data_IF_354129272588
#
_entry.id   IF_354129272588
#
_cell.length_a   1.000
_cell.length_b   1.000
_cell.length_c   1.000
_cell.angle_alpha   90.00
_cell.angle_beta   90.00
_cell.angle_gamma   90.00
#
_symmetry.space_group_name_H-M   'P 1'
#
loop_
_entity.id
_entity.type
_entity.pdbx_description
1 polymer ?
#
# COMPACT_ATOMS: atom_id res chain seq x y z
N UNK A 1 -44.12 -31.33 -64.64
CA UNK A 1 -43.42 -33.00 -64.76
C UNK A 1 -42.05 -33.26 -64.50
N UNK A 2 -41.24 -33.85 -64.08
CA UNK A 2 -40.27 -34.63 -63.39
C UNK A 2 -39.39 -33.66 -63.98
N UNK A 3 -38.49 -33.54 -62.72
CA UNK A 3 -37.36 -34.31 -61.70
C UNK A 3 -35.86 -34.76 -62.85
N UNK A 4 -35.07 -35.02 -61.71
CA UNK A 4 -33.35 -35.18 -62.11
C UNK A 4 -32.70 -34.43 -61.32
N UNK A 5 -32.15 -34.37 -60.32
CA UNK A 5 -31.45 -35.28 -59.45
C UNK A 5 -29.70 -35.08 -59.78
N UNK A 6 -28.72 -34.60 -59.10
CA UNK A 6 -27.49 -34.79 -58.37
C UNK A 6 -26.25 -34.79 -59.04
N UNK A 7 -25.06 -34.45 -58.65
CA UNK A 7 -24.82 -34.35 -57.42
C UNK A 7 -23.11 -33.19 -57.45
N UNK A 8 -22.58 -32.87 -56.19
CA UNK A 8 -21.33 -32.94 -55.86
C UNK A 8 -21.15 -31.90 -54.60
N UNK A 9 -21.39 -32.08 -53.92
CA UNK A 9 -20.91 -31.52 -52.37
C UNK A 9 -19.58 -31.97 -51.57
N UNK A 10 -18.80 -30.80 -50.92
CA UNK A 10 -17.21 -31.16 -50.26
C UNK A 10 -17.35 -30.06 -49.94
N UNK A 11 -16.96 -29.65 -48.30
CA UNK A 11 -16.62 -30.68 -46.73
C UNK A 11 -17.41 -30.51 -45.66
N UNK A 12 -16.88 -31.15 -44.55
CA UNK A 12 -15.90 -30.68 -42.99
C UNK A 12 -16.31 -32.31 -42.29
N UNK A 13 -14.92 -32.48 -41.76
CA UNK A 13 -14.39 -33.79 -40.87
C UNK A 13 -15.47 -33.02 -39.43
N UNK A 14 -15.91 -33.51 -38.90
CA UNK A 14 -16.07 -33.79 -37.68
C UNK A 14 -15.26 -34.91 -36.76
N UNK A 15 -14.58 -34.00 -35.74
CA UNK A 15 -14.08 -34.80 -34.80
C UNK A 15 -15.05 -34.74 -33.66
N UNK A 16 -15.42 -35.90 -32.93
CA UNK A 16 -16.09 -36.00 -31.58
C UNK A 16 -14.71 -36.13 -30.18
N UNK A 17 -15.71 -35.49 -29.36
CA UNK A 17 -14.96 -35.74 -27.85
C UNK A 17 -16.36 -36.27 -27.10
N UNK A 18 -16.27 -36.83 -26.76
CA UNK A 18 -17.80 -37.64 -25.96
C UNK A 18 -17.61 -36.55 -24.32
N UNK A 19 -18.76 -35.86 -24.04
CA UNK A 19 -19.10 -35.52 -22.74
C UNK A 19 -19.21 -36.71 -21.91
N UNK A 20 -18.18 -36.66 -20.43
CA UNK A 20 -18.31 -37.31 -19.31
C UNK A 20 -18.10 -36.24 -18.52
N UNK A 21 -19.11 -35.19 -18.04
CA UNK A 21 -19.24 -34.09 -16.91
C UNK A 21 -20.18 -34.89 -15.68
N UNK A 22 -19.61 -35.73 -14.91
CA UNK A 22 -19.99 -36.25 -13.89
C UNK A 22 -21.04 -35.03 -12.83
N UNK A 23 -22.18 -35.15 -12.56
CA UNK A 23 -22.71 -33.99 -11.80
C UNK A 23 -21.61 -34.23 -10.43
N UNK A 24 -21.48 -32.62 -10.41
CA UNK A 24 -21.22 -31.75 -9.06
C UNK A 24 -21.98 -30.90 -8.95
N UNK A 25 -22.83 -31.51 -8.33
CA UNK A 25 -23.98 -29.96 -7.87
C UNK A 25 -22.90 -28.94 -6.99
N UNK A 26 -23.37 -28.04 -7.67
CA UNK A 26 -22.95 -26.97 -6.53
C UNK A 26 -23.06 -26.81 -5.16
N UNK A 27 -22.61 -27.21 -4.67
CA UNK A 27 -22.88 -26.90 -3.04
C UNK A 27 -23.22 -25.23 -2.96
N UNK A 28 -25.01 -24.32 -3.33
CA UNK A 28 -25.38 -23.52 -3.18
C UNK A 28 -24.62 -23.03 -1.39
N UNK A 29 -23.61 -21.90 -1.97
CA UNK A 29 -23.42 -21.36 -0.57
C UNK A 29 -24.48 -20.93 0.74
N UNK A 30 -24.36 -21.47 1.28
CA UNK A 30 -25.23 -21.36 2.65
C UNK A 30 -24.80 -19.64 3.07
N UNK A 31 -25.20 -18.80 1.94
CA UNK A 31 -24.74 -17.40 2.52
C UNK A 31 -26.66 -16.48 2.76
N UNK A 32 -26.02 -16.24 4.80
CA UNK A 32 -26.86 -15.10 4.98
C UNK A 32 -26.35 -13.52 5.05
N UNK A 33 -26.81 -13.00 3.74
CA UNK A 33 -26.85 -11.42 3.98
C UNK A 33 -27.39 -10.83 5.24
N UNK A 34 -27.95 -11.39 5.90
CA UNK A 34 -28.95 -11.29 7.50
C UNK A 34 -27.94 -11.10 8.22
N UNK A 35 -26.85 -10.97 8.65
CA UNK A 35 -26.31 -10.66 9.81
C UNK A 35 -26.46 -9.35 10.34
N UNK A 36 -27.81 -10.19 11.65
CA UNK A 36 -27.32 -8.44 12.10
C UNK A 36 -26.26 -7.88 13.06
N UNK A 37 -26.08 -7.39 13.02
CA UNK A 37 -24.48 -6.52 13.00
C UNK A 37 -24.80 -6.14 14.58
N UNK A 38 -23.70 -6.53 15.60
CA UNK A 38 -24.30 -5.81 17.25
C UNK A 38 -22.56 -5.89 17.51
N UNK A 39 -23.33 -4.97 18.51
CA UNK A 39 -21.82 -3.98 19.22
C UNK A 39 -21.45 -5.11 20.50
N UNK A 40 -19.95 -5.13 20.27
CA UNK A 40 -19.21 -5.93 21.03
C UNK A 40 -18.93 -5.42 22.41
N UNK A 41 -19.19 -5.88 23.71
CA UNK A 41 -19.12 -5.84 25.18
C UNK A 41 -17.29 -5.71 25.14
N UNK A 42 -16.69 -5.46 25.99
CA UNK A 42 -15.63 -5.17 26.09
C UNK A 42 -15.04 -6.11 26.27
N UNK A 43 -13.84 -7.22 25.96
CA UNK A 43 -13.61 -8.64 25.71
C UNK A 43 -14.31 -9.26 24.93
N UNK A 44 -15.39 -8.46 24.69
CA UNK A 44 -16.20 -9.89 23.34
C UNK A 44 -15.42 -9.97 22.27
N UNK A 45 -16.00 -10.89 21.53
CA UNK A 45 -15.30 -11.82 20.09
C UNK A 45 -16.51 -12.32 19.26
N UNK A 46 -16.47 -12.49 18.22
CA UNK A 46 -17.17 -12.65 17.24
C UNK A 46 -16.06 -13.13 16.13
N UNK A 47 -16.25 -14.60 15.66
CA UNK A 47 -15.67 -15.27 14.38
C UNK A 47 -16.19 -15.05 13.25
N UNK A 48 -15.87 -14.57 12.05
CA UNK A 48 -16.41 -14.64 10.62
C UNK A 48 -15.19 -14.94 9.31
N UNK A 49 -16.05 -15.72 8.69
CA UNK A 49 -15.20 -16.38 7.82
C UNK A 49 -15.43 -15.70 6.41
N UNK A 50 -14.80 -15.85 6.04
CA UNK A 50 -14.36 -14.38 4.28
C UNK A 50 -14.02 -15.47 3.25
N UNK A 51 -14.78 -15.82 2.31
CA UNK A 51 -14.62 -17.01 1.20
C UNK A 51 -14.26 -16.10 0.23
N UNK A 52 -12.90 -16.58 -0.48
CA UNK A 52 -12.39 -15.95 -1.55
C UNK A 52 -13.30 -15.93 -2.78
N UNK A 53 -14.31 -16.65 -3.01
CA UNK A 53 -15.26 -16.97 -3.83
C UNK A 53 -16.23 -15.90 -4.02
N UNK A 54 -16.04 -14.98 -2.92
CA UNK A 54 -17.11 -14.07 -2.99
C UNK A 54 -16.39 -12.65 -3.27
N UNK A 55 -17.62 -11.69 -4.05
CA UNK A 55 -16.70 -10.60 -4.17
C UNK A 55 -17.04 -9.56 -3.40
N UNK A 56 -18.67 -9.28 -2.48
CA UNK A 56 -19.32 -8.70 -1.97
C UNK A 56 -18.74 -8.68 -0.47
N UNK A 57 -18.46 -7.67 -0.03
CA UNK A 57 -18.47 -6.99 1.59
C UNK A 57 -19.03 -7.89 2.31
N UNK A 58 -18.61 -8.77 3.23
CA UNK A 58 -18.90 -9.71 4.06
C UNK A 58 -19.88 -9.21 5.41
N UNK A 59 -20.49 -8.99 5.39
CA UNK A 59 -20.82 -8.76 7.12
C UNK A 59 -19.62 -9.21 8.23
N UNK A 60 -19.27 -8.96 8.64
CA UNK A 60 -18.62 -9.08 10.26
C UNK A 60 -19.81 -9.61 11.24
N UNK A 61 -20.49 -9.31 11.13
CA UNK A 61 -21.88 -9.34 12.59
C UNK A 61 -21.51 -8.44 13.61
N UNK A 62 -20.22 -7.67 13.69
CA UNK A 62 -19.70 -6.74 14.07
C UNK A 62 -20.17 -5.17 14.09
N UNK A 63 -21.11 -4.67 15.03
CA UNK A 63 -21.32 -3.18 15.21
C UNK A 63 -20.37 -2.26 15.59
N UNK A 64 -19.18 -1.47 15.07
CA UNK A 64 -18.09 -0.86 15.46
C UNK A 64 -18.86 0.51 16.01
N UNK A 65 -18.33 1.03 17.26
CA UNK A 65 -18.87 2.55 17.56
C UNK A 65 -17.31 3.55 17.54
N UNK A 66 -17.38 4.19 16.94
CA UNK A 66 -16.31 5.35 16.72
C UNK A 66 -15.46 5.22 18.11
N UNK A 67 -14.37 5.91 18.39
CA UNK A 67 -13.37 5.96 18.97
C UNK A 67 -13.30 4.52 20.15
N UNK A 68 -13.94 3.37 19.60
CA UNK A 68 -13.46 2.05 20.19
C UNK A 68 -12.59 1.46 19.75
N UNK A 69 -11.75 0.45 20.18
CA UNK A 69 -10.74 0.01 20.04
C UNK A 69 -10.59 -1.40 19.75
N UNK A 70 -10.40 -1.78 18.41
CA UNK A 70 -10.80 -3.24 17.96
C UNK A 70 -9.74 -3.95 17.98
N UNK A 71 -9.49 -5.22 17.62
CA UNK A 71 -8.43 -6.67 17.34
C UNK A 71 -8.89 -7.05 16.60
N UNK A 72 -8.18 -7.05 14.93
CA UNK A 72 -8.96 -8.00 14.11
C UNK A 72 -7.77 -9.41 14.05
N UNK A 73 -7.58 -10.63 14.11
CA UNK A 73 -6.64 -11.41 13.69
C UNK A 73 -7.46 -12.55 12.32
N UNK A 74 -6.42 -12.64 11.53
CA UNK A 74 -6.79 -13.23 10.11
C UNK A 74 -6.20 -14.68 10.30
N UNK A 75 -6.66 -15.84 10.20
CA UNK A 75 -5.77 -16.97 9.59
C UNK A 75 -6.96 -17.73 8.33
N UNK A 76 -5.98 -18.80 7.53
CA UNK A 76 -6.25 -19.06 6.54
C UNK A 76 -5.97 -19.33 5.11
N UNK A 77 -6.05 -19.52 4.45
CA UNK A 77 -5.59 -19.52 2.98
C UNK A 77 -6.04 -19.74 1.18
N UNK A 78 -5.69 -19.08 0.77
CA UNK A 78 -6.74 -18.99 -0.75
C UNK A 78 -6.01 -18.59 -1.56
N UNK A 79 -6.23 -18.70 -2.83
CA UNK A 79 -5.93 -18.81 -4.02
C UNK A 79 -7.11 -18.50 -5.05
N UNK A 80 -6.67 -17.01 -5.37
CA UNK A 80 -7.48 -15.69 -6.50
C UNK A 80 -7.26 -16.26 -8.06
N UNK A 81 -6.60 -17.18 -8.47
CA UNK A 81 -6.66 -17.60 -9.81
C UNK A 81 -5.55 -18.77 -9.86
N UNK A 82 -6.18 -19.88 -10.70
CA UNK A 82 -5.68 -21.21 -10.67
C UNK A 82 -4.13 -21.42 -11.12
N UNK A 83 -3.78 -20.70 -11.60
CA UNK A 83 -1.93 -20.47 -11.52
C UNK A 83 -1.57 -19.59 -10.90
N UNK A 84 -2.41 -18.77 -10.00
CA UNK A 84 -1.35 -18.35 -8.41
C UNK A 84 -0.99 -18.86 -7.59
N UNK A 85 -0.03 -18.58 -6.33
CA UNK A 85 0.43 -19.39 -5.76
C UNK A 85 -0.93 -18.85 -4.57
N UNK A 86 -0.73 -20.18 -3.68
CA UNK A 86 -1.28 -19.64 -2.66
C UNK A 86 -1.17 -18.89 -1.31
N UNK A 87 -1.75 -18.03 -0.89
CA UNK A 87 -1.40 -17.15 -0.31
C UNK A 87 -2.44 -17.04 0.85
N UNK A 88 -2.29 -15.79 2.09
CA UNK A 88 -2.51 -15.94 3.39
C UNK A 88 -3.68 -14.48 3.18
N UNK A 89 -3.87 -14.05 4.50
CA UNK A 89 -4.46 -12.81 4.48
C UNK A 89 -3.73 -11.12 4.61
N UNK A 90 -1.76 -11.54 4.60
CA UNK A 90 -1.21 -10.45 4.19
C UNK A 90 -1.29 -10.46 2.48
N UNK A 91 -1.61 -11.35 1.70
CA UNK A 91 -1.92 -11.43 0.36
C UNK A 91 -0.07 -11.55 0.15
N UNK A 92 0.40 -11.85 0.23
CA UNK A 92 2.13 -12.14 0.05
C UNK A 92 2.12 -13.12 -0.56
N UNK A 93 2.99 -12.70 -1.76
CA UNK A 93 3.42 -13.82 -2.65
C UNK A 93 2.75 -14.31 -3.10
N UNK A 94 1.59 -13.71 -3.47
CA UNK A 94 0.65 -14.88 -4.45
C UNK A 94 1.22 -14.76 -6.19
N UNK A 95 1.64 -14.02 -6.56
CA UNK A 95 2.51 -13.69 -7.58
C UNK A 95 3.66 -15.09 -7.88
N UNK A 96 3.24 -15.86 -8.75
CA UNK A 96 4.22 -16.57 -8.97
C UNK A 96 4.39 -16.72 -10.43
N UNK A 97 5.78 -17.81 -11.33
CA UNK A 97 6.10 -17.34 -12.49
C UNK A 97 4.99 -18.01 -13.65
N UNK A 98 3.46 -18.31 -13.26
CA UNK A 98 2.61 -18.94 -14.28
C UNK A 98 1.44 -17.94 -14.09
N UNK A 99 1.24 -17.12 -12.15
CA UNK A 99 0.32 -16.01 -12.24
C UNK A 99 0.54 -14.53 -12.90
N UNK A 100 0.07 -14.17 -13.74
CA UNK A 100 0.01 -12.83 -14.77
C UNK A 100 -1.02 -12.42 -14.26
N UNK A 101 -0.93 -10.69 -14.60
CA UNK A 101 -2.28 -9.72 -14.46
C UNK A 101 -2.41 -9.48 -15.55
N UNK A 102 -3.11 -9.88 -16.64
CA UNK A 102 -3.60 -9.45 -17.81
C UNK A 102 -4.64 -8.68 -17.26
N UNK A 103 -4.47 -7.42 -18.58
CA UNK A 103 -5.09 -6.39 -18.92
C UNK A 103 -6.79 -6.51 -18.81
N UNK A 104 -7.49 -7.33 -18.27
CA UNK A 104 -8.64 -8.15 -18.95
C UNK A 104 -8.71 -8.10 -17.30
N UNK A 105 -8.35 -8.34 -16.23
CA UNK A 105 -8.79 -8.52 -14.85
C UNK A 105 -9.22 -7.16 -14.30
N UNK A 106 -10.53 -7.51 -13.67
CA UNK A 106 -11.32 -6.44 -13.11
C UNK A 106 -10.50 -5.64 -12.18
N UNK A 107 -10.78 -4.19 -11.98
CA UNK A 107 -10.82 -3.30 -10.70
C UNK A 107 -10.44 -4.20 -9.44
N UNK A 108 -9.28 -4.58 -8.52
CA UNK A 108 -9.09 -4.69 -7.62
C UNK A 108 -9.03 -3.29 -7.16
N UNK A 109 -9.49 -3.30 -5.52
CA UNK A 109 -9.75 -1.90 -4.64
C UNK A 109 -8.01 -1.11 -4.91
N UNK A 110 -8.17 -0.18 -5.53
CA UNK A 110 -6.54 0.52 -5.81
C UNK A 110 -6.09 0.64 -4.34
N UNK A 111 -4.44 -0.04 -4.59
CA UNK A 111 -3.91 0.75 -3.41
C UNK A 111 -3.70 0.20 -2.12
N UNK A 112 -4.21 -1.23 -2.47
CA UNK A 112 -4.61 -2.49 -1.90
C UNK A 112 -3.26 -3.10 -2.80
N UNK A 113 -2.14 -4.27 -1.97
CA UNK A 113 -2.23 -5.41 -2.38
C UNK A 113 -3.49 -6.81 -2.87
N UNK A 114 -2.62 -7.37 -3.81
CA UNK A 114 -3.43 -8.46 -4.41
C UNK A 114 -3.97 -9.34 -3.28
N UNK A 115 -4.62 -9.30 -3.31
CA UNK A 115 -5.29 -10.72 -2.39
C UNK A 115 -5.28 -10.66 -0.75
N UNK A 116 -4.97 -9.19 -0.51
CA UNK A 116 -4.61 -8.91 1.17
C UNK A 116 -6.04 -9.15 1.18
N UNK A 117 -6.05 -9.39 2.48
CA UNK A 117 -7.60 -9.45 3.22
C UNK A 117 -8.01 -7.59 3.63
N UNK A 118 -9.27 -6.84 3.14
CA UNK A 118 -9.29 -5.69 3.79
C UNK A 118 -10.53 -5.86 4.14
N UNK A 119 -10.61 -4.74 4.77
CA UNK A 119 -11.87 -3.97 5.70
C UNK A 119 -12.92 -2.65 5.21
N UNK A 120 -13.73 -2.24 5.66
CA UNK A 120 -14.12 -1.39 5.74
C UNK A 120 -15.47 -1.27 6.69
N UNK A 121 -15.81 0.02 7.61
CA UNK A 121 -16.48 0.46 8.72
C UNK A 121 -18.09 1.29 7.49
N UNK A 122 -19.05 0.23 7.43
CA UNK A 122 -20.24 1.51 6.47
C UNK A 122 -20.35 0.92 5.45
N UNK A 123 -21.40 1.02 4.47
CA UNK A 123 -20.86 1.23 3.54
C UNK A 123 -20.73 2.02 2.25
N UNK A 124 -20.23 3.27 2.33
CA UNK A 124 -19.33 4.26 2.44
C UNK A 124 -18.02 4.43 2.79
N UNK A 125 -17.70 3.51 3.78
CA UNK A 125 -16.57 3.92 4.73
C UNK A 125 -15.51 3.35 3.63
N UNK A 126 -14.09 4.11 3.73
CA UNK A 126 -12.80 3.95 3.26
C UNK A 126 -12.49 2.58 3.29
N UNK A 127 -11.48 1.73 2.64
CA UNK A 127 -11.00 0.81 3.03
C UNK A 127 -9.69 1.01 3.50
N UNK A 128 -9.75 -0.40 4.32
CA UNK A 128 -8.29 -0.60 5.24
C UNK A 128 -7.90 -2.27 5.21
N UNK A 129 -6.61 -1.78 4.93
CA UNK A 129 -5.86 -3.31 5.36
C UNK A 129 -5.68 -3.70 6.80
N UNK A 130 -5.97 -4.79 6.56
CA UNK A 130 -6.42 -6.18 7.92
C UNK A 130 -4.79 -6.64 7.74
N UNK A 131 -4.57 -7.67 6.86
CA UNK A 131 -3.71 -8.29 6.86
C UNK A 131 -3.44 -9.73 7.59
N UNK A 132 -2.58 -10.47 8.76
CA UNK A 132 -2.82 -11.56 9.49
C UNK A 132 -3.59 -10.49 10.78
N UNK A 133 -2.92 -9.63 11.28
CA UNK A 133 -3.58 -8.98 12.38
C UNK A 133 -3.57 -7.53 12.65
N UNK A 134 -4.25 -6.94 12.82
CA UNK A 134 -4.33 -5.63 12.86
C UNK A 134 -5.61 -5.02 14.47
N UNK A 135 -4.81 -4.25 14.44
CA UNK A 135 -5.47 -3.08 16.13
C UNK A 135 -6.23 -1.83 15.37
N UNK A 136 -7.10 -1.64 15.84
CA UNK A 136 -7.45 -0.06 15.05
C UNK A 136 -8.37 0.58 16.23
N UNK A 137 -8.62 1.64 16.13
CA UNK A 137 -9.77 2.41 16.62
C UNK A 137 -10.53 3.25 16.09
N UNK A 138 -11.55 2.77 15.79
CA UNK A 138 -12.76 2.72 14.97
C UNK A 138 -12.95 4.27 14.48
N UNK A 139 -12.79 4.37 13.11
CA UNK A 139 -13.32 6.14 13.15
C UNK A 139 -14.52 6.67 12.45
N UNK A 140 -15.54 5.78 12.37
CA UNK A 140 -17.09 5.87 12.36
C UNK A 140 -17.59 4.71 13.04
N UNK A 141 -18.87 5.13 12.91
CA UNK A 141 -19.86 3.82 13.94
C UNK A 141 -20.53 3.44 12.87
N UNK A 142 -20.60 2.14 12.52
CA UNK A 142 -21.65 0.95 11.80
C UNK A 142 -20.86 -0.05 11.61
N UNK A 143 -21.65 -1.13 10.45
CA UNK A 143 -21.22 -2.71 10.66
C UNK A 143 -19.79 -2.59 10.11
N UNK A 144 -18.96 -3.80 10.52
CA UNK A 144 -17.12 -3.90 9.75
C UNK A 144 -17.81 -4.76 9.13
N UNK A 145 -17.14 -4.39 8.04
CA UNK A 145 -17.05 -5.46 6.12
C UNK A 145 -16.05 -5.82 6.20
N UNK A 146 -15.88 -7.18 5.97
CA UNK A 146 -14.40 -7.58 5.25
C UNK A 146 -14.77 -8.14 3.29
N UNK A 147 -13.78 -8.37 3.28
CA UNK A 147 -13.64 -9.06 1.80
C UNK A 147 -11.74 -9.20 1.27
N UNK A 148 -11.16 -10.10 0.33
CA UNK A 148 -10.14 -10.47 -0.65
C UNK A 148 -10.08 -9.17 -1.64
N UNK A 149 -9.09 -8.72 -1.34
CA UNK A 149 -8.95 -7.63 -2.67
C UNK A 149 -8.49 -8.48 -3.92
N UNK A 150 -9.53 -9.06 -4.16
CA UNK A 150 -9.34 -9.21 -5.80
C UNK A 150 -10.70 -9.26 -6.42
N UNK A 151 -10.94 -9.70 -7.64
CA UNK A 151 -12.32 -9.67 -8.76
C UNK A 151 -12.83 -11.58 -8.63
N UNK A 152 -13.90 -11.75 -9.14
CA UNK A 152 -14.41 -13.05 -9.60
C UNK A 152 -14.44 -12.17 -11.05
N UNK A 153 -13.40 -13.02 -12.36
CA UNK A 153 -13.86 -12.85 -13.10
C UNK A 153 -14.92 -13.97 -13.61
N UNK A 154 -15.49 -14.28 -14.93
CA UNK A 154 -16.43 -14.69 -15.51
C UNK A 154 -16.06 -16.76 -15.22
N UNK A 155 -14.81 -16.86 -14.57
CA UNK A 155 -14.53 -18.00 -14.65
C UNK A 155 -14.47 -18.64 -13.00
N UNK A 156 -15.15 -17.85 -11.89
CA UNK A 156 -15.23 -18.54 -10.68
C UNK A 156 -14.04 -19.46 -9.99
N UNK A 157 -12.82 -18.84 -9.96
CA UNK A 157 -11.74 -19.57 -10.06
C UNK A 157 -10.87 -19.14 -8.88
N UNK A 158 -11.83 -18.52 -7.85
CA UNK A 158 -11.33 -18.31 -6.09
C UNK A 158 -11.42 -19.44 -5.73
N UNK A 159 -10.27 -19.61 -4.64
CA UNK A 159 -10.31 -20.84 -3.72
C UNK A 159 -9.76 -20.50 -2.44
N UNK A 160 -10.65 -21.34 -0.98
CA UNK A 160 -10.34 -21.02 0.34
C UNK A 160 -10.69 -19.66 0.66
N UNK A 161 -10.16 -19.74 1.93
CA UNK A 161 -11.22 -18.57 2.98
C UNK A 161 -9.85 -18.31 3.75
N UNK A 162 -10.33 -16.81 4.62
CA UNK A 162 -10.12 -16.23 6.20
C UNK A 162 -11.11 -16.60 6.87
N UNK A 163 -10.48 -17.16 7.77
CA UNK A 163 -10.96 -17.20 9.59
C UNK A 163 -10.86 -15.90 10.20
N UNK A 164 -11.59 -15.21 10.57
CA UNK A 164 -11.95 -13.86 10.98
C UNK A 164 -11.85 -13.48 12.24
N UNK A 165 -11.14 -13.05 13.50
CA UNK A 165 -11.98 -13.14 14.82
C UNK A 165 -11.70 -11.60 15.20
N UNK A 166 -12.96 -11.07 15.75
CA UNK A 166 -12.64 -9.83 15.84
C UNK A 166 -13.09 -9.52 17.62
N UNK A 167 -12.57 -8.63 17.90
CA UNK A 167 -12.05 -8.50 19.53
C UNK A 167 -12.39 -7.10 19.97
N UNK A 168 -13.47 -7.05 20.73
CA UNK A 168 -13.52 -5.22 21.35
C UNK A 168 -12.71 -5.05 22.42
N UNK A 169 -11.94 -4.52 22.58
CA UNK A 169 -11.29 -3.55 23.36
C UNK A 169 -11.83 -2.82 24.43
N UNK A 170 -11.43 -2.71 25.45
CA UNK A 170 -12.23 -1.94 26.45
C UNK A 170 -11.99 -0.37 26.22
N UNK A 171 -12.74 0.21 25.92
CA UNK A 171 -12.56 2.06 25.99
C UNK A 171 -12.99 2.32 26.75
N UNK A 172 -11.62 3.20 27.69
CA UNK A 172 -11.61 3.76 28.38
C UNK A 172 -12.49 5.16 28.20
N UNK A 173 -13.92 5.19 27.93
CA UNK A 173 -14.69 6.72 28.13
C UNK A 173 -14.29 7.36 29.12
N UNK A 174 -13.28 8.45 29.22
CA UNK A 174 -13.53 9.60 30.61
C UNK A 174 -14.94 9.58 31.17
N UNK A 175 -15.33 8.92 32.49
CA UNK A 175 -15.99 9.24 33.30
C UNK A 175 -16.14 10.34 34.01
N UNK A 176 -16.53 11.33 34.04
CA UNK A 176 -16.76 12.30 34.24
C UNK A 176 -17.33 12.33 35.65
N UNK A 177 -16.35 11.68 36.50
CA UNK A 177 -17.28 12.01 38.06
C UNK A 177 -16.61 12.69 38.54
N UNK A 178 -17.42 14.11 38.93
CA UNK A 178 -17.09 14.91 39.74
C UNK A 178 -16.83 14.45 41.08
N UNK A 179 -15.41 13.98 41.48
CA UNK A 179 -14.79 14.55 42.88
C UNK A 179 -13.71 15.17 43.13
N UNK A 180 -13.73 15.76 43.87
CA UNK A 180 -12.17 16.75 44.61
C UNK A 180 -11.21 17.14 44.19
N UNK A 181 -10.98 18.30 43.76
CA UNK A 181 -9.29 18.70 43.43
C UNK A 181 -8.85 18.42 44.89
N UNK A 182 -7.41 17.42 44.68
CA UNK A 182 -6.30 17.64 45.08
C UNK A 182 -4.59 17.00 44.47
N UNK A 183 -5.27 16.09 43.47
CA UNK A 183 -4.33 15.32 42.89
C UNK A 183 -3.89 15.50 41.04
N UNK A 184 -4.47 16.91 40.37
CA UNK A 184 -4.26 17.27 39.17
C UNK A 184 -3.31 17.68 39.11
N UNK A 185 -2.31 18.01 39.49
CA UNK A 185 -0.67 18.86 39.32
C UNK A 185 0.14 17.95 39.18
N UNK A 186 0.44 17.20 39.03
CA UNK A 186 1.27 15.87 38.73
C UNK A 186 0.57 15.08 37.46
N UNK A 187 -0.20 14.72 37.75
CA UNK A 187 -0.93 13.97 36.15
C UNK A 187 -0.99 14.97 34.95
N UNK A 188 -1.38 16.06 35.16
CA UNK A 188 -1.08 17.05 33.95
C UNK A 188 0.45 17.26 33.65
N UNK A 189 1.31 16.74 34.26
CA UNK A 189 2.63 16.90 33.43
C UNK A 189 2.89 15.93 32.65
N UNK A 190 2.40 14.65 32.68
CA UNK A 190 2.90 13.34 32.00
C UNK A 190 1.81 12.93 30.95
N UNK A 191 0.42 13.67 30.81
CA UNK A 191 -0.71 13.64 30.17
C UNK A 191 -0.13 14.86 28.57
N UNK A 192 0.38 15.55 29.16
CA UNK A 192 0.58 16.78 28.31
C UNK A 192 1.84 16.61 26.46
N UNK A 193 2.62 15.32 27.06
CA UNK A 193 3.66 14.69 26.42
C UNK A 193 2.96 13.85 24.77
N UNK A 194 1.72 13.37 24.96
CA UNK A 194 1.14 12.46 23.78
C UNK A 194 -0.21 13.09 23.09
N UNK A 195 -0.01 14.84 23.11
CA UNK A 195 -1.16 15.40 22.44
C UNK A 195 -0.23 15.91 20.91
N UNK A 196 0.08 15.13 20.25
CA UNK A 196 0.27 15.52 18.94
C UNK A 196 -0.01 14.50 17.99
N UNK A 197 -0.51 14.62 16.39
CA UNK A 197 -0.85 13.93 15.69
C UNK A 197 0.29 12.55 14.97
N UNK A 198 0.17 10.98 15.79
CA UNK A 198 0.86 10.18 14.87
C UNK A 198 2.00 10.21 14.02
N UNK A 199 3.00 10.34 14.39
CA UNK A 199 3.96 10.32 13.11
C UNK A 199 4.77 8.55 12.68
N UNK A 200 4.28 8.56 11.72
CA UNK A 200 4.59 7.07 11.09
C UNK A 200 5.76 7.56 10.09
N UNK A 201 6.66 6.69 9.62
CA UNK A 201 7.81 6.51 8.22
C UNK A 201 8.14 5.18 8.10
N UNK A 202 8.24 5.32 6.42
CA UNK A 202 8.58 3.95 5.88
C UNK A 202 9.71 4.20 5.18
N UNK A 203 11.18 3.92 5.75
CA UNK A 203 12.67 4.05 4.73
C UNK A 203 12.64 3.21 4.20
N UNK A 204 13.12 3.23 2.74
CA UNK A 204 13.90 2.06 2.66
C UNK A 204 14.89 2.83 1.45
N UNK A 205 16.18 2.07 1.67
CA UNK A 205 17.45 2.15 1.23
C UNK A 205 17.95 0.88 -0.21
N UNK A 206 17.99 0.93 -0.92
CA UNK A 206 18.44 -0.32 -1.84
C UNK A 206 19.45 0.09 -2.73
N UNK A 207 21.17 -0.51 -2.26
CA UNK A 207 21.78 -0.25 -3.00
C UNK A 207 22.76 -1.65 -3.67
N UNK A 208 22.19 -3.19 -2.91
CA UNK A 208 23.51 -4.01 -3.05
C UNK A 208 22.20 -4.70 -4.51
N UNK A 209 22.01 -3.97 -5.90
CA UNK A 209 21.52 -4.65 -6.86
C UNK A 209 22.65 -5.83 -7.33
N UNK A 210 22.16 -6.87 -7.80
CA UNK A 210 23.22 -7.51 -8.55
C UNK A 210 23.17 -6.70 -9.94
N UNK A 211 22.73 -6.15 -10.57
CA UNK A 211 23.06 -5.25 -11.89
C UNK A 211 22.57 -3.81 -11.07
N UNK A 212 24.17 -3.09 -12.04
CA UNK A 212 24.00 -1.14 -11.70
C UNK A 212 23.85 -1.36 -10.13
N UNK A 213 24.55 -1.86 -9.38
CA UNK A 213 24.58 -1.39 -7.93
C UNK A 213 24.84 0.47 -7.40
N UNK A 214 23.84 0.56 -6.49
CA UNK A 214 23.98 2.22 -6.36
C UNK A 214 24.75 2.29 -4.99
N UNK A 215 25.52 3.35 -4.88
CA UNK A 215 26.68 3.30 -3.67
C UNK A 215 25.65 4.18 -2.35
N UNK A 216 25.18 5.08 -2.49
CA UNK A 216 24.60 5.99 -1.63
C UNK A 216 22.82 5.94 -1.28
N UNK A 217 22.08 5.39 -1.90
CA UNK A 217 21.16 4.39 -0.84
C UNK A 217 20.55 3.74 0.52
N UNK A 218 21.46 2.82 0.61
CA UNK A 218 21.61 2.57 2.30
C UNK A 218 22.36 3.32 3.28
N UNK A 219 22.81 4.31 3.15
CA UNK A 219 23.88 5.40 3.76
C UNK A 219 22.35 6.48 3.73
N UNK A 220 21.76 6.82 2.73
CA UNK A 220 20.75 7.79 2.86
C UNK A 220 19.27 7.29 3.25
N UNK A 221 19.36 6.56 3.52
CA UNK A 221 17.92 5.44 3.97
C UNK A 221 18.31 5.25 5.56
N UNK A 222 19.67 5.38 6.10
CA UNK A 222 19.97 4.88 7.61
C UNK A 222 20.05 6.65 8.48
N UNK A 223 20.29 7.74 7.46
CA UNK A 223 20.62 8.99 7.89
C UNK A 223 19.32 9.69 8.07
N UNK A 224 18.32 9.32 6.98
CA UNK A 224 16.54 9.51 6.87
C UNK A 224 16.24 9.15 8.09
N UNK A 225 16.34 8.31 8.42
CA UNK A 225 15.58 7.53 9.40
C UNK A 225 16.13 8.16 10.94
N UNK A 226 17.18 7.89 10.91
CA UNK A 226 18.02 9.09 12.09
C UNK A 226 17.32 10.35 12.22
N UNK A 227 17.22 11.01 11.12
CA UNK A 227 16.85 12.40 11.12
C UNK A 227 15.18 12.08 11.41
N UNK A 228 14.50 11.98 10.76
CA UNK A 228 12.80 11.39 10.80
C UNK A 228 12.90 11.33 12.62
N UNK A 229 13.45 10.03 13.03
CA UNK A 229 13.22 10.16 14.62
C UNK A 229 13.71 10.63 15.30
N UNK A 230 14.62 11.77 15.39
CA UNK A 230 14.95 12.61 16.21
C UNK A 230 13.55 13.73 16.02
N UNK A 231 12.84 13.81 14.57
CA UNK A 231 11.74 14.51 14.79
C UNK A 231 10.60 14.11 14.88
N UNK A 232 10.26 13.00 15.84
CA UNK A 232 9.39 12.47 16.90
C UNK A 232 8.40 11.23 15.67
N UNK A 233 9.36 10.80 14.05
CA UNK A 233 8.67 10.07 13.99
C UNK A 233 8.80 8.29 13.99
N UNK A 234 8.01 7.38 14.27
CA UNK A 234 8.22 5.90 14.70
C UNK A 234 8.37 5.42 13.00
N UNK A 235 9.99 4.83 12.96
CA UNK A 235 10.17 4.64 11.43
C UNK A 235 10.54 3.30 11.10
N UNK A 236 9.84 2.57 10.36
CA UNK A 236 10.27 1.47 10.11
C UNK A 236 11.19 1.39 8.60
N UNK A 237 12.43 0.60 8.59
CA UNK A 237 13.71 0.85 7.95
C UNK A 237 14.13 -0.51 7.43
N UNK A 238 13.79 -0.53 6.28
CA UNK A 238 14.47 -1.60 5.27
C UNK A 238 15.46 -1.29 4.15
N UNK A 239 16.45 -1.98 4.54
CA UNK A 239 17.92 -1.65 3.36
C UNK A 239 17.81 -3.15 2.72
N UNK A 240 18.42 -2.95 1.49
CA UNK A 240 18.89 -3.92 0.02
C UNK A 240 18.00 -4.99 0.30
N UNK A 241 16.54 -4.12 0.36
CA UNK A 241 15.14 -5.24 0.59
C UNK A 241 14.97 -5.72 -0.87
N UNK A 242 14.58 -7.39 -0.74
CA UNK A 242 13.99 -7.76 -2.32
C UNK A 242 12.36 -7.26 -1.78
N UNK A 243 11.41 -8.39 -2.82
CA UNK A 243 10.28 -7.78 -3.40
C UNK A 243 9.19 -7.62 -2.09
N UNK A 244 9.66 -9.26 -1.73
CA UNK A 244 8.39 -9.77 -0.34
C UNK A 244 8.79 -8.77 0.96
N UNK A 245 10.18 -8.32 0.93
CA UNK A 245 10.15 -7.42 2.29
C UNK A 245 9.98 -5.83 2.00
N UNK A 246 9.76 -5.72 0.92
CA UNK A 246 9.15 -4.10 0.70
C UNK A 246 7.53 -4.59 0.81
N UNK A 247 7.35 -5.42 0.01
CA UNK A 247 5.74 -5.51 0.35
C UNK A 247 4.84 -5.69 1.90
N UNK A 248 5.90 -6.25 2.39
CA UNK A 248 5.41 -6.39 4.31
C UNK A 248 5.36 -5.40 4.87
N UNK A 249 6.60 -4.49 4.44
CA UNK A 249 6.96 -3.13 5.27
C UNK A 249 5.85 -2.15 5.01
N UNK A 250 5.54 -2.92 3.37
CA UNK A 250 4.19 -1.30 3.37
C UNK A 250 2.74 -2.00 3.91
N UNK A 251 2.81 -3.27 4.09
CA UNK A 251 1.70 -4.06 4.68
C UNK A 251 1.99 -3.16 6.36
N UNK A 252 3.23 -3.41 6.70
CA UNK A 252 3.12 -3.23 8.38
C UNK A 252 2.82 -1.72 8.53
N UNK A 253 3.75 -0.27 7.41
CA UNK A 253 3.55 0.95 7.18
C UNK A 253 1.49 1.32 7.53
N UNK A 254 0.93 0.64 6.48
CA UNK A 254 -0.31 0.65 6.55
C UNK A 254 -1.17 0.67 7.65
N UNK A 255 -1.29 -0.32 8.22
CA UNK A 255 -1.34 -0.65 9.46
C UNK A 255 -1.31 0.10 11.02
N UNK A 256 0.26 0.27 10.88
CA UNK A 256 0.26 1.21 11.61
C UNK A 256 -0.50 2.76 11.49
N UNK A 257 -1.02 3.02 10.25
CA UNK A 257 -2.03 4.34 9.50
C UNK A 257 -3.10 4.13 9.92
N UNK A 258 -4.11 2.95 10.40
CA UNK A 258 -5.00 3.04 10.82
C UNK A 258 -5.52 3.33 12.17
N UNK A 259 -6.47 4.24 12.09
CA UNK A 259 -7.02 4.83 13.96
C UNK A 259 -6.50 6.22 13.38
N UNK A 260 -7.45 7.31 13.07
CA UNK A 260 -6.93 9.15 13.29
C UNK A 260 -6.28 9.39 12.61
N UNK A 261 -6.24 10.42 12.71
CA UNK A 261 -5.30 11.60 11.94
C UNK A 261 -4.05 11.10 12.19
N UNK A 262 -3.03 11.38 11.13
CA UNK A 262 -1.77 11.30 10.56
C UNK A 262 -0.96 11.70 10.00
N UNK A 263 0.69 11.41 10.67
CA UNK A 263 1.80 12.08 9.49
C UNK A 263 2.60 11.18 8.86
N UNK A 264 2.00 10.63 7.57
CA UNK A 264 2.56 9.45 7.00
C UNK A 264 4.00 9.90 6.28
N UNK A 265 4.61 9.17 5.91
CA UNK A 265 6.09 9.47 5.63
C UNK A 265 6.74 8.15 4.72
N UNK A 266 6.49 8.56 3.00
CA UNK A 266 7.24 6.87 2.73
C UNK A 266 8.48 8.19 1.98
N UNK A 267 9.84 7.21 2.27
CA UNK A 267 11.08 7.72 1.86
C UNK A 267 11.58 6.45 0.84
N UNK A 268 11.62 6.35 -0.58
CA UNK A 268 12.38 5.36 -1.08
C UNK A 268 13.84 6.51 -1.61
N UNK A 269 14.97 5.76 -1.13
CA UNK A 269 15.88 5.66 -2.48
C UNK A 269 16.75 4.44 -3.00
N UNK A 270 16.95 4.10 -4.22
CA UNK A 270 17.39 2.98 -4.98
C UNK A 270 17.08 3.43 -6.77
N UNK A 271 16.68 2.19 -7.29
CA UNK A 271 16.27 2.38 -8.78
C UNK A 271 14.74 2.39 -8.80
N UNK A 272 14.57 3.04 -9.68
CA UNK A 272 12.91 3.32 -9.87
C UNK A 272 12.49 3.55 -11.53
N UNK A 273 11.58 2.93 -12.20
CA UNK A 273 10.94 2.91 -13.43
C UNK A 273 9.97 3.50 -13.47
N UNK A 274 9.62 3.95 -14.93
CA UNK A 274 8.10 3.98 -14.99
C UNK A 274 7.66 3.32 -16.31
N UNK A 275 6.50 2.38 -15.69
CA UNK A 275 5.92 1.86 -17.19
C UNK A 275 4.45 1.92 -17.10
N UNK A 276 4.17 2.51 -18.14
CA UNK A 276 2.84 2.72 -19.09
C UNK A 276 1.90 3.53 -17.61
N UNK A 277 3.01 4.53 -17.35
CA UNK A 277 1.77 5.83 -16.32
C UNK A 277 2.10 5.40 -15.05
N UNK A 278 2.48 4.41 -14.72
CA UNK A 278 3.19 3.69 -13.27
C UNK A 278 4.05 4.05 -12.80
N UNK A 279 4.25 4.16 -11.67
CA UNK A 279 5.74 4.05 -10.63
C UNK A 279 6.01 3.25 -10.28
N UNK A 280 7.28 2.03 -10.42
CA UNK A 280 7.81 1.14 -9.82
C UNK A 280 9.13 1.16 -8.97
N UNK A 281 9.25 0.52 -7.72
CA UNK A 281 10.47 0.85 -6.81
C UNK A 281 11.03 -0.86 -7.39
N UNK A 282 12.09 -0.80 -7.88
CA UNK A 282 13.21 -1.85 -8.02
C UNK A 282 14.01 -2.60 -6.97
N UNK A 283 13.55 -4.05 -6.32
CA UNK A 283 13.74 -4.81 -5.80
C UNK A 283 15.36 -4.82 -5.44
N UNK A 284 16.46 -5.23 -4.60
CA UNK A 284 17.36 -5.81 -4.93
C UNK A 284 17.88 -7.10 -5.61
N UNK A 285 17.20 -7.95 -5.67
CA UNK A 285 17.25 -9.22 -5.99
C UNK A 285 16.17 -9.12 -7.59
N UNK A 286 15.31 -8.03 -7.91
CA UNK A 286 14.75 -8.12 -8.96
C UNK A 286 15.70 -8.63 -10.25
N UNK A 287 15.51 -9.33 -11.28
CA UNK A 287 15.87 -9.85 -12.37
C UNK A 287 15.33 -8.99 -13.25
N UNK A 288 14.98 -7.40 -13.87
CA UNK A 288 14.13 -7.22 -15.00
C UNK A 288 14.93 -7.60 -16.10
N UNK A 289 14.40 -8.56 -17.51
CA UNK A 289 14.87 -8.66 -18.67
C UNK A 289 14.19 -7.84 -19.43
N UNK A 290 12.51 -7.08 -19.55
CA UNK A 290 11.68 -6.75 -20.11
C UNK A 290 10.97 -5.83 -19.29
N UNK A 291 10.07 -5.20 -20.12
CA UNK A 291 8.95 -4.03 -19.54
C UNK A 291 8.18 -4.91 -18.95
N UNK A 292 7.77 -6.01 -19.17
CA UNK A 292 6.46 -6.75 -18.57
C UNK A 292 7.18 -7.30 -17.12
N UNK A 293 8.06 -7.18 -17.11
CA UNK A 293 8.36 -7.85 -15.59
C UNK A 293 8.37 -7.06 -14.82
N UNK A 294 8.91 -5.91 -15.39
CA UNK A 294 8.69 -4.47 -13.95
C UNK A 294 7.14 -4.89 -13.27
N UNK A 295 6.18 -4.80 -13.89
CA UNK A 295 4.84 -5.05 -13.46
C UNK A 295 4.75 -6.08 -12.40
N UNK A 296 5.63 -7.07 -12.83
CA UNK A 296 5.88 -8.83 -11.23
C UNK A 296 6.75 -8.62 -10.63
N UNK A 297 8.09 -8.34 -11.13
CA UNK A 297 9.42 -8.17 -10.00
C UNK A 297 9.63 -6.97 -9.25
N UNK A 298 8.97 -5.60 -9.70
CA UNK A 298 9.12 -4.74 -8.89
C UNK A 298 7.74 -4.14 -8.23
N UNK A 299 7.69 -3.27 -7.04
CA UNK A 299 6.89 -2.43 -6.20
C UNK A 299 6.15 -1.29 -6.71
N UNK A 300 4.81 -1.59 -7.07
CA UNK A 300 4.06 -0.49 -7.32
C UNK A 300 4.34 0.77 -6.28
N UNK A 301 4.46 1.91 -6.42
CA UNK A 301 3.89 2.76 -5.35
C UNK A 301 3.00 3.62 -5.75
N UNK A 302 1.84 2.90 -6.24
CA UNK A 302 0.70 3.34 -5.62
C UNK A 302 0.24 2.14 -4.95
N UNK A 303 0.76 0.79 -4.47
CA UNK A 303 0.56 0.40 -3.18
C UNK A 303 1.08 1.36 -2.16
N UNK A 304 2.21 1.92 -1.84
CA UNK A 304 2.25 2.74 -0.78
C UNK A 304 0.85 3.67 -0.36
N UNK A 305 0.75 4.76 -2.06
CA UNK A 305 -0.17 5.56 -1.62
C UNK A 305 -1.53 4.97 -1.12
N UNK A 306 -1.78 3.70 -1.37
CA UNK A 306 -2.94 3.51 -0.71
C UNK A 306 -2.77 2.80 0.37
N UNK A 307 -1.63 2.16 1.08
CA UNK A 307 -1.73 2.22 2.20
C UNK A 307 -1.49 3.29 3.18
N UNK A 308 -1.01 4.24 2.69
CA UNK A 308 -1.61 5.79 3.17
C UNK A 308 -2.79 6.21 3.09
N UNK A 309 -4.26 6.25 2.63
CA UNK A 309 -5.53 5.82 2.83
C UNK A 309 -5.62 7.17 2.06
N UNK A 310 -7.15 7.40 1.79
CA UNK A 310 -7.99 9.08 2.04
C UNK A 310 -8.14 8.90 3.43
N UNK A 311 -7.85 10.66 3.65
CA UNK A 311 -8.68 11.06 4.74
C UNK A 311 -8.28 12.92 4.34
N UNK A 312 -9.52 13.18 5.09
CA UNK A 312 -9.80 15.08 5.23
C UNK A 312 -8.48 15.37 6.03
N UNK A 313 -7.60 14.93 6.87
CA UNK A 313 -7.04 15.56 8.38
C UNK A 313 -5.64 14.65 7.81
N UNK A 314 -5.53 13.80 6.93
CA UNK A 314 -4.06 12.78 7.38
C UNK A 314 -3.27 14.16 6.02
N UNK A 315 -1.97 13.98 6.59
CA UNK A 315 -0.67 14.16 5.47
C UNK A 315 0.31 13.43 5.42
N UNK A 316 0.16 12.84 4.00
CA UNK A 316 0.69 11.95 3.11
C UNK A 316 2.26 12.61 2.68
N UNK A 317 3.24 12.21 3.06
CA UNK A 317 4.41 12.28 2.33
C UNK A 317 5.10 11.28 1.39
N UNK A 318 5.43 11.15 0.28
CA UNK A 318 6.21 10.64 -0.59
C UNK A 318 7.39 11.43 -1.07
N UNK A 319 8.47 10.60 -0.31
CA UNK A 319 9.84 11.01 -1.38
C UNK A 319 10.52 10.30 -1.67
N UNK A 320 10.73 10.66 -3.14
CA UNK A 320 11.45 9.13 -4.04
C UNK A 320 12.63 9.87 -4.17
N UNK A 321 13.85 9.45 -3.92
CA UNK A 321 15.38 9.69 -4.33
C UNK A 321 15.61 8.63 -5.20
N UNK A 322 14.84 8.39 -6.62
CA UNK A 322 14.86 7.53 -7.59
C UNK A 322 16.27 7.64 -8.42
N UNK A 323 17.24 6.84 -8.46
CA UNK A 323 18.38 7.23 -9.37
C UNK A 323 17.85 6.67 -10.79
N UNK A 324 17.99 6.86 -12.26
CA UNK A 324 16.78 6.69 -13.40
C UNK A 324 18.08 6.34 -14.74
N UNK A 325 19.33 5.50 -14.11
CA UNK A 325 19.97 4.90 -15.30
C UNK A 325 19.72 2.98 -15.20
N UNK A 326 18.01 3.23 -16.29
CA UNK A 326 17.21 2.22 -16.19
C UNK A 326 18.18 0.91 -16.62
N UNK A 327 18.44 -0.36 -15.41
CA UNK A 327 19.14 -1.07 -15.38
C UNK A 327 18.80 -2.11 -16.99
N UNK A 328 17.79 -1.83 -17.63
CA UNK A 328 16.78 -2.49 -18.89
C UNK A 328 18.36 -2.70 -20.21
N UNK A 329 17.86 -3.57 -20.58
CA UNK A 329 19.75 -3.54 -22.12
C UNK A 329 18.52 -2.50 -23.31
N UNK A 330 20.01 -1.56 -23.51
CA UNK A 330 19.77 -0.57 -24.90
C UNK A 330 18.45 -0.92 -25.20
N UNK A 331 17.67 -2.13 -25.93
CA UNK A 331 16.40 -2.02 -26.44
C UNK A 331 15.26 -1.68 -26.04
N UNK A 332 15.38 -1.28 -24.73
CA UNK A 332 14.21 -1.38 -24.05
C UNK A 332 14.14 0.71 -23.83
N UNK A 333 14.18 1.00 -24.86
CA UNK A 333 13.80 2.59 -24.16
C UNK A 333 12.32 2.59 -24.28
N UNK A 334 11.36 2.46 -23.24
CA UNK A 334 10.50 3.53 -22.95
C UNK A 334 10.38 4.81 -23.12
N UNK A 335 9.44 5.40 -24.40
CA UNK A 335 9.63 6.83 -24.39
C UNK A 335 9.55 7.97 -23.75
N UNK A 336 9.01 7.24 -22.43
CA UNK A 336 9.12 7.76 -21.25
C UNK A 336 10.37 7.99 -20.69
N UNK A 337 11.45 8.60 -20.21
CA UNK A 337 12.42 8.79 -19.19
C UNK A 337 11.57 9.40 -17.79
N UNK A 338 12.48 9.23 -16.74
CA UNK A 338 12.07 9.94 -15.30
C UNK A 338 10.55 9.02 -14.75
N UNK A 339 10.21 9.51 -13.48
CA UNK A 339 8.80 8.95 -12.42
C UNK A 339 7.90 9.74 -13.28
N UNK A 340 6.30 8.77 -13.84
CA UNK A 340 5.35 9.59 -13.96
C UNK A 340 4.65 10.30 -12.77
N UNK A 341 4.02 11.45 -12.96
CA UNK A 341 3.39 12.25 -12.05
C UNK A 341 2.39 11.54 -11.64
N UNK A 342 1.65 11.41 -10.14
CA UNK A 342 0.74 10.44 -9.72
C UNK A 342 -0.02 11.39 -9.02
N UNK A 343 -0.79 11.03 -9.29
CA UNK A 343 -2.63 11.25 -8.19
C UNK A 343 -2.07 10.64 -6.75
N UNK A 344 -1.51 11.34 -6.05
CA UNK A 344 -2.08 10.20 -4.29
C UNK A 344 -3.49 11.02 -3.84
N UNK A 345 -4.09 10.32 -3.06
CA UNK A 345 -5.39 10.83 -2.04
C UNK A 345 -5.05 12.29 -1.77
N UNK A 346 -6.07 12.39 -1.18
CA UNK A 346 -6.20 14.13 -0.63
C UNK A 346 -5.24 14.11 0.87
N UNK A 347 -4.87 15.36 0.46
CA UNK A 347 -3.72 15.46 1.65
C UNK A 347 -2.35 15.21 1.59
N UNK A 348 -1.52 14.78 -0.10
CA UNK A 348 -0.72 14.44 -0.09
C UNK A 348 0.23 14.92 -1.03
N UNK A 349 1.46 15.04 -0.20
CA UNK A 349 2.60 16.32 -1.00
C UNK A 349 3.58 14.83 -1.52
N UNK A 350 4.17 14.70 -3.06
CA UNK A 350 5.06 14.28 -3.31
C UNK A 350 6.45 14.34 -3.40
N UNK A 351 7.53 14.39 -3.17
CA UNK A 351 8.79 15.24 -3.45
C UNK A 351 9.48 14.44 -4.66
N UNK A 352 9.85 14.71 -5.92
CA UNK A 352 11.35 13.60 -6.63
C UNK A 352 12.09 14.50 -6.36
N UNK A 353 13.25 13.67 -6.31
CA UNK A 353 14.85 14.10 -6.93
C UNK A 353 14.83 14.85 -7.76
N UNK A 354 14.44 14.69 -9.44
CA UNK A 354 14.87 15.28 -10.38
C UNK A 354 13.25 15.55 -10.83
N UNK A 355 13.22 16.26 -12.11
CA UNK A 355 11.71 16.41 -12.72
C UNK A 355 11.51 15.25 -13.58
N UNK A 356 10.19 15.12 -13.87
CA UNK A 356 9.46 13.99 -14.85
C UNK A 356 10.39 13.94 -16.06
N UNK A 357 10.53 12.89 -16.71
CA UNK A 357 11.54 12.91 -17.50
C UNK A 357 13.79 12.98 -17.70
N UNK A 358 13.46 13.12 -16.10
CA UNK A 358 15.16 13.55 -15.91
C UNK A 358 15.79 12.26 -15.19
N UNK A 359 16.78 12.48 -14.77
CA UNK A 359 17.87 11.19 -13.81
C UNK A 359 18.22 12.09 -12.70
N UNK A 360 18.36 11.46 -11.13
CA UNK A 360 19.11 11.93 -10.63
C UNK A 360 20.51 11.42 -10.49
N UNK A 361 21.41 12.03 -9.60
CA UNK A 361 22.54 11.62 -9.99
C UNK A 361 22.68 10.74 -8.08
N UNK A 362 22.87 9.60 -8.10
CA UNK A 362 23.61 8.95 -6.56
C UNK A 362 24.28 10.00 -6.08
N UNK A 363 25.56 10.98 -6.71
CA UNK A 363 26.50 12.01 -6.11
C UNK A 363 27.79 10.94 -5.92
N UNK A 364 29.05 12.17 -5.46
CA UNK A 364 30.07 11.64 -5.08
C UNK A 364 30.31 11.17 -3.51
N UNK A 365 29.38 12.19 -2.76
CA UNK A 365 30.03 12.12 -1.41
C UNK A 365 29.13 10.89 -0.68
N UNK A 366 28.94 10.79 0.65
CA UNK A 366 28.45 9.65 1.26
C UNK A 366 26.95 9.53 1.18
N UNK A 367 26.01 10.45 0.37
CA UNK A 367 24.75 11.12 0.55
C UNK A 367 24.56 11.33 -1.18
N UNK A 368 23.36 10.72 -1.68
CA UNK A 368 23.02 11.66 -2.83
C UNK A 368 22.37 13.06 -2.69
N UNK A 369 22.83 13.94 -3.46
CA UNK A 369 22.42 15.11 -3.56
C UNK A 369 20.75 15.70 -3.34
N UNK A 370 20.14 14.93 -3.41
CA UNK A 370 18.94 15.28 -2.90
C UNK A 370 18.31 14.95 -1.52
N UNK A 371 18.87 13.41 -0.81
CA UNK A 371 18.94 13.15 -0.07
C UNK A 371 19.83 14.39 1.18
N UNK A 372 21.14 14.49 1.00
CA UNK A 372 22.11 15.45 1.28
C UNK A 372 21.49 16.95 1.86
N UNK A 373 20.61 17.54 0.54
CA UNK A 373 19.83 18.77 1.14
C UNK A 373 18.77 18.47 1.96
N UNK A 374 17.77 17.63 1.89
CA UNK A 374 16.55 16.75 2.79
C UNK A 374 17.33 16.92 3.98
N UNK A 375 18.30 16.43 4.48
CA UNK A 375 19.19 16.05 5.64
C UNK A 375 19.59 17.14 5.88
N UNK A 376 19.67 18.48 4.88
CA UNK A 376 20.34 19.89 6.00
C UNK A 376 18.62 20.07 6.54
N UNK A 377 17.46 20.46 5.11
CA UNK A 377 16.25 21.58 5.50
C UNK A 377 15.42 20.96 7.11
N UNK A 378 15.09 19.05 6.33
CA UNK A 378 13.73 18.51 7.42
C UNK A 378 14.11 19.28 9.08
N UNK A 379 15.27 19.06 10.04
CA UNK A 379 15.65 19.42 11.01
C UNK A 379 15.23 20.80 11.65
N UNK A 380 15.17 22.16 10.68
CA UNK A 380 15.09 23.25 10.71
C UNK A 380 13.85 23.55 11.29
N UNK A 381 14.16 24.53 12.36
CA UNK A 381 13.06 25.03 13.41
C UNK A 381 12.05 25.55 12.43
N UNK A 382 10.50 25.54 12.71
CA UNK A 382 9.35 26.63 12.11
C UNK A 382 9.54 26.83 10.95
N UNK A 383 9.85 26.17 10.13
CA UNK A 383 9.84 26.18 8.34
C UNK A 383 8.95 25.33 8.28
N UNK A 384 8.23 25.72 7.19
CA UNK A 384 6.71 24.66 6.17
C UNK A 384 7.35 23.68 5.42
N UNK A 385 6.95 22.78 5.38
CA UNK A 385 6.49 21.48 4.79
C UNK A 385 7.32 22.01 3.17
N UNK A 386 6.62 22.84 2.75
CA UNK A 386 6.32 23.73 1.32
C UNK A 386 8.30 24.35 1.35
N UNK A 387 8.59 25.37 2.32
CA UNK A 387 9.69 25.65 2.87
C UNK A 387 11.10 24.55 2.74
N UNK A 388 10.51 23.68 3.02
CA UNK A 388 11.76 22.26 3.14
C UNK A 388 12.14 22.13 1.73
N UNK A 389 11.03 21.82 0.62
CA UNK A 389 11.25 21.55 -0.31
C UNK A 389 11.54 22.23 -1.12
N UNK A 390 10.92 23.56 -1.11
CA UNK A 390 11.82 24.96 -1.64
C UNK A 390 13.35 24.79 -1.81
N UNK A 391 14.11 24.79 -0.50
CA UNK A 391 15.17 24.71 -0.27
C UNK A 391 15.80 23.80 -0.77
N UNK A 392 15.34 22.46 -0.24
CA UNK A 392 16.10 21.15 -1.29
C UNK A 392 16.26 21.30 -3.28
N UNK A 393 14.90 21.76 -3.49
CA UNK A 393 15.00 22.39 -4.49
C UNK A 393 16.46 23.30 -4.63
N UNK A 394 16.06 24.39 -4.37
CA UNK A 394 17.39 25.44 -4.74
C UNK A 394 18.87 24.90 -4.38
N UNK A 395 19.04 24.08 -3.28
CA UNK A 395 20.27 23.24 -2.96
C UNK A 395 20.74 22.82 -4.02
N UNK A 396 19.73 21.82 -4.17
CA UNK A 396 20.34 21.03 -5.76
C UNK A 396 20.80 21.55 -6.96
N UNK A 397 19.97 22.40 -7.44
CA UNK A 397 19.79 22.84 -8.46
C UNK A 397 21.25 23.73 -8.55
N UNK A 398 21.82 24.78 -7.28
CA UNK A 398 22.60 24.79 -6.98
C UNK A 398 23.71 24.35 -7.32
N UNK A 399 23.87 23.25 -6.58
CA UNK A 399 25.07 22.31 -6.50
C UNK A 399 25.13 21.32 -7.97
N UNK A 400 24.34 21.03 -8.90
CA UNK A 400 24.27 20.46 -9.87
C UNK A 400 24.27 21.35 -11.30
N UNK A 401 24.41 22.91 -10.96
CA UNK A 401 24.22 23.42 -12.12
C UNK A 401 23.34 23.50 -13.04
N UNK A 402 21.85 22.82 -12.27
CA UNK A 402 20.78 22.98 -13.00
C UNK A 402 20.30 21.35 -13.62
N UNK A 403 21.58 20.69 -13.45
CA UNK A 403 21.46 19.27 -13.91
C UNK A 403 20.35 17.96 -13.87
N UNK A 404 20.32 18.38 -12.26
CA UNK A 404 19.08 17.77 -11.40
C UNK A 404 17.97 19.12 -10.68
N UNK A 405 16.82 18.66 -11.23
CA UNK A 405 16.16 19.91 -10.66
C UNK A 405 15.29 19.11 -9.98
N UNK A 406 14.88 19.02 -8.31
CA UNK A 406 13.90 18.39 -7.43
C UNK A 406 12.10 18.95 -8.32
N UNK A 407 11.18 17.83 -8.18
CA UNK A 407 10.10 18.21 -8.42
C UNK A 407 9.00 17.87 -7.12
N UNK A 408 7.70 18.46 -7.09
CA UNK A 408 7.10 18.50 -5.74
C UNK A 408 5.46 19.12 -6.17
N UNK A 409 4.72 17.38 -6.19
CA UNK A 409 3.34 18.13 -6.47
C UNK A 409 2.77 17.94 -4.73
N UNK A 410 1.31 18.60 -4.65
CA UNK A 410 0.69 18.37 -3.99
C UNK A 410 -0.98 19.00 -3.85
N UNK A 411 -1.82 17.92 -3.09
CA UNK A 411 -2.77 18.14 -2.38
C UNK A 411 -2.97 18.16 -1.18
N UNK A 412 -2.46 18.57 -0.32
CA UNK A 412 -2.15 19.04 0.60
C UNK A 412 -2.24 20.75 1.05
N UNK A 413 -3.37 21.11 1.55
CA UNK A 413 -3.81 22.37 2.26
C UNK A 413 -3.43 23.16 3.21
N UNK A 414 -3.26 22.00 4.90
CA UNK A 414 -2.72 22.29 6.08
C UNK A 414 -1.86 22.69 6.14
N UNK A 415 -0.94 22.92 7.06
CA UNK A 415 0.08 23.29 7.42
C UNK A 415 0.74 22.48 8.70
N UNK A 416 2.44 21.91 8.01
CA UNK A 416 3.08 21.12 9.08
C UNK A 416 4.52 21.69 8.58
N UNK A 417 5.27 21.68 10.00
CA UNK A 417 6.84 21.64 10.53
C UNK A 417 7.51 20.04 10.62
N UNK A 418 8.27 19.87 10.65
CA UNK A 418 9.10 19.17 10.45
C UNK A 418 9.60 19.21 12.26
N UNK A 419 9.95 20.41 12.34
CA UNK A 419 10.40 20.83 13.32
C UNK A 419 9.96 21.77 13.79
N UNK A 420 8.62 21.87 14.55
CA UNK A 420 8.10 23.30 15.37
C UNK A 420 8.68 24.18 15.97
N UNK A 421 9.82 23.57 17.04
CA UNK A 421 10.56 24.79 17.69
C UNK A 421 10.71 24.02 19.14
#
# INVERSE_FOLDING_TARGET
MKQQYNDRTIPRIALLLALLVAGCTPQQSLYKEDVTAKALTSGGTVHTRVLAAAEDWRNSGVEVAEGQEYGVTATGKWKTYGTCNVTGPDGVGMYGPLCFKLPLFPEVISGFSHSTLIARIGDEGAPFAIGDNLKFVAQASGPLYFRINDTYGATADNEGYADVEVTAFGGSQPEITTAPAAQTALAAQVAAAASGVPRVALVIGNSNYQQSPLKNPVNDANAMAESLRRLGFSVILKLDANQREMELAIDEFGRKLVGGQHVALFYFAGHGVQVDGSNYLIPTEAAIRRQSDVRYKAVDVGQVLGAMGEATDNLNIVILDACRDNPLPRSFRSSARGLAQVHGPKGTIIGFATSPGSTAADGEGDHGVYTKHLLESLPEPGISIEQVFKRVLQGVNAETGGLQTPWTESSFTGDFSFNPG
#
